data_IF_588539561324
#
_entry.id   IF_588539561324
#
_cell.length_a   1.000
_cell.length_b   1.000
_cell.length_c   1.000
_cell.angle_alpha   90.00
_cell.angle_beta   90.00
_cell.angle_gamma   90.00
#
_symmetry.space_group_name_H-M   'P 1'
#
loop_
_entity.id
_entity.type
_entity.pdbx_description
1 polymer ?
#
# COMPACT_ATOMS: atom_id res chain seq x y z
N UNK A 1 -19.26 19.33 22.29
CA UNK A 1 -18.27 20.16 21.04
C UNK A 1 -16.90 19.98 21.65
N UNK A 2 -15.97 19.81 20.92
CA UNK A 2 -14.69 19.50 21.53
C UNK A 2 -14.02 20.82 21.73
N UNK A 3 -12.96 21.01 22.76
CA UNK A 3 -12.20 22.24 22.82
C UNK A 3 -11.16 22.40 22.14
N UNK A 4 -10.63 23.86 21.38
CA UNK A 4 -9.95 23.84 20.35
C UNK A 4 -8.57 23.40 20.20
N UNK A 5 -8.15 22.81 19.29
CA UNK A 5 -6.88 22.22 18.74
C UNK A 5 -6.03 22.87 19.40
N UNK A 6 -5.90 24.31 19.28
CA UNK A 6 -4.51 24.87 19.67
C UNK A 6 -4.13 25.48 21.16
N UNK A 7 -5.47 25.09 21.89
CA UNK A 7 -5.54 24.72 23.56
C UNK A 7 -5.43 23.80 24.27
N UNK A 8 -5.93 22.74 23.18
CA UNK A 8 -5.44 21.33 23.68
C UNK A 8 -3.91 20.91 23.65
N UNK A 9 -3.23 21.43 22.44
CA UNK A 9 -2.07 21.06 22.32
C UNK A 9 -1.25 21.61 22.81
N UNK A 10 -1.55 23.36 23.08
CA UNK A 10 -0.80 24.00 24.37
C UNK A 10 -0.92 23.67 25.77
N UNK A 11 -1.79 22.80 25.73
CA UNK A 11 -2.02 22.21 27.64
C UNK A 11 -0.91 21.06 27.21
N UNK A 12 -1.35 20.15 26.46
CA UNK A 12 -0.53 18.37 26.09
C UNK A 12 0.87 18.93 26.33
N UNK A 13 1.16 19.94 25.33
CA UNK A 13 2.80 21.16 25.48
C UNK A 13 3.40 21.00 26.94
N UNK A 14 2.30 21.92 27.62
CA UNK A 14 3.17 22.01 29.08
C UNK A 14 3.22 21.15 29.76
N UNK A 15 2.53 20.35 29.94
CA UNK A 15 2.47 19.04 30.65
C UNK A 15 4.10 18.24 30.14
N UNK A 16 3.76 18.28 29.02
CA UNK A 16 5.05 17.35 27.97
C UNK A 16 6.23 18.07 28.84
N UNK A 17 6.74 19.80 29.05
CA UNK A 17 7.62 20.40 29.14
C UNK A 17 7.97 20.39 30.77
N UNK A 18 6.76 19.85 31.36
CA UNK A 18 6.95 19.82 32.91
C UNK A 18 7.41 18.60 33.28
N UNK A 19 7.52 18.07 33.07
CA UNK A 19 8.45 16.55 32.87
C UNK A 19 9.52 16.23 32.01
N UNK A 20 10.04 17.11 31.02
CA UNK A 20 11.27 17.29 29.96
C UNK A 20 11.47 18.36 29.65
N UNK A 21 12.63 18.90 29.88
CA UNK A 21 12.62 20.52 30.16
C UNK A 21 14.64 20.45 29.85
N UNK A 22 14.82 20.45 28.68
CA UNK A 22 15.83 20.36 28.27
C UNK A 22 16.55 20.63 26.39
N UNK A 23 17.93 21.39 25.75
CA UNK A 23 18.18 21.87 24.94
C UNK A 23 17.40 20.80 23.85
N UNK A 24 18.10 19.45 24.39
CA UNK A 24 17.08 18.33 22.97
C UNK A 24 15.45 18.42 22.86
N UNK A 25 14.73 18.72 23.65
CA UNK A 25 13.25 19.03 23.93
C UNK A 25 13.15 20.51 22.95
N UNK A 26 13.70 21.38 23.35
CA UNK A 26 13.64 22.91 22.42
C UNK A 26 14.26 23.12 20.98
N UNK A 27 15.15 22.15 20.59
CA UNK A 27 16.00 22.13 19.05
C UNK A 27 15.06 21.18 18.52
N UNK A 28 15.19 19.46 19.34
CA UNK A 28 14.44 18.37 18.16
C UNK A 28 13.11 17.69 18.41
N UNK A 29 12.18 18.68 19.16
CA UNK A 29 10.93 17.72 19.57
C UNK A 29 9.65 19.01 19.06
N UNK A 30 8.88 18.12 18.94
CA UNK A 30 7.37 18.85 18.38
C UNK A 30 6.38 18.35 18.84
N UNK A 31 5.11 18.16 18.27
CA UNK A 31 3.79 17.69 18.27
C UNK A 31 3.04 17.02 17.61
N UNK A 32 2.95 15.92 17.36
CA UNK A 32 1.49 15.62 16.64
C UNK A 32 0.01 15.28 16.93
N UNK A 33 -0.42 15.60 16.17
CA UNK A 33 -1.98 15.28 16.48
C UNK A 33 -2.47 14.42 16.17
N UNK A 34 -2.59 13.41 17.08
CA UNK A 34 -3.09 12.15 16.36
C UNK A 34 -4.16 12.05 16.57
N UNK A 35 -4.97 11.31 15.68
CA UNK A 35 -6.57 11.34 15.50
C UNK A 35 -6.65 9.84 15.49
N UNK A 36 -7.61 9.19 16.20
CA UNK A 36 -7.88 7.52 15.97
C UNK A 36 -9.77 7.42 15.62
N UNK A 37 -9.78 6.78 14.98
CA UNK A 37 -11.42 6.59 14.23
C UNK A 37 -11.61 5.20 14.94
N UNK A 38 -12.71 5.34 15.89
CA UNK A 38 -13.37 3.69 16.31
C UNK A 38 -14.34 3.35 15.09
N UNK A 39 -13.74 2.02 14.54
CA UNK A 39 -14.94 1.82 13.10
C UNK A 39 -15.88 1.38 13.85
N UNK A 40 -15.84 0.61 14.66
CA UNK A 40 -17.55 -0.18 15.47
C UNK A 40 -18.18 0.88 16.64
N UNK A 41 -17.76 2.08 16.90
CA UNK A 41 -18.74 3.31 17.76
C UNK A 41 -18.64 4.64 17.06
N UNK A 42 -17.91 4.90 15.83
CA UNK A 42 -17.60 6.50 15.47
C UNK A 42 -16.90 7.16 16.44
N UNK A 43 -16.43 6.52 17.50
CA UNK A 43 -15.78 7.46 18.46
C UNK A 43 -14.35 7.77 18.01
N UNK A 44 -14.41 9.37 17.98
CA UNK A 44 -12.98 9.92 17.50
C UNK A 44 -12.13 10.87 18.37
N UNK A 45 -10.91 9.97 18.74
CA UNK A 45 -10.10 10.46 20.42
C UNK A 45 -8.96 11.30 19.10
N UNK A 46 -8.81 12.37 19.77
CA UNK A 46 -7.41 13.16 19.27
C UNK A 46 -6.77 13.17 20.82
N UNK A 47 -5.27 13.08 20.14
CA UNK A 47 -4.58 13.02 21.39
C UNK A 47 -2.95 14.60 20.56
N UNK A 48 -2.60 14.86 21.63
CA UNK A 48 -1.57 15.78 21.08
C UNK A 48 -0.13 14.67 22.05
N UNK A 49 0.56 14.12 20.91
CA UNK A 49 1.71 13.28 21.04
C UNK A 49 3.10 14.07 20.57
N UNK A 50 4.21 14.17 21.92
CA UNK A 50 5.62 14.69 21.55
C UNK A 50 6.50 13.56 20.53
N UNK A 51 6.91 14.04 19.93
CA UNK A 51 7.81 13.53 18.87
C UNK A 51 8.73 13.98 18.90
N UNK A 52 10.34 13.36 18.43
CA UNK A 52 11.97 13.47 18.42
C UNK A 52 11.92 13.29 16.96
N UNK A 53 11.71 12.53 15.99
CA UNK A 53 12.15 12.53 14.78
C UNK A 53 10.53 12.05 13.74
N UNK A 54 10.97 12.39 12.63
CA UNK A 54 9.78 11.87 11.44
C UNK A 54 10.02 10.45 10.93
N UNK A 55 9.59 9.59 11.09
CA UNK A 55 9.59 8.22 10.52
C UNK A 55 8.64 8.30 9.09
N UNK A 56 9.26 8.50 7.55
CA UNK A 56 8.37 8.78 6.78
C UNK A 56 8.29 7.28 6.12
N UNK A 57 7.28 6.97 6.06
CA UNK A 57 7.12 5.66 4.76
C UNK A 57 7.69 6.01 2.84
N UNK A 58 8.90 4.64 3.23
CA UNK A 58 9.07 5.26 1.41
C UNK A 58 7.26 4.40 0.87
N UNK A 59 7.68 4.99 -0.78
CA UNK A 59 6.55 4.31 -1.18
C UNK A 59 6.50 2.47 -1.50
N UNK A 60 5.73 1.90 -1.15
CA UNK A 60 5.67 0.60 -2.02
C UNK A 60 5.62 0.61 -2.97
N UNK A 61 6.49 -0.65 -3.55
CA UNK A 61 6.69 -0.63 -5.02
C UNK A 61 5.21 -1.43 -5.19
N UNK A 62 4.05 -0.87 -6.04
CA UNK A 62 2.93 -1.61 -6.68
C UNK A 62 3.06 -3.00 -7.76
N UNK A 63 4.54 -2.83 -7.70
CA UNK A 63 5.13 -3.88 -8.93
C UNK A 63 5.90 -5.17 -8.55
N UNK A 64 5.61 -6.29 -8.65
CA UNK A 64 6.74 -6.88 -8.44
C UNK A 64 7.44 -7.53 -9.66
N UNK A 65 8.48 -8.10 -9.42
CA UNK A 65 8.99 -8.66 -11.30
C UNK A 65 9.13 -10.35 -10.47
N UNK A 66 9.10 -11.16 -11.53
CA UNK A 66 8.83 -12.77 -11.63
C UNK A 66 9.83 -12.92 -12.86
N UNK A 67 10.77 -13.88 -12.37
CA UNK A 67 11.64 -14.22 -13.65
C UNK A 67 11.18 -15.79 -13.76
N UNK A 68 10.71 -15.68 -15.23
CA UNK A 68 10.20 -16.89 -16.10
C UNK A 68 10.87 -17.78 -17.14
N UNK A 69 10.86 -19.15 -17.01
CA UNK A 69 11.22 -19.86 -17.78
C UNK A 69 10.41 -20.10 -18.88
N UNK A 70 10.31 -19.51 -19.95
CA UNK A 70 9.93 -20.00 -21.23
C UNK A 70 10.17 -21.40 -21.86
N UNK A 71 9.69 -22.46 -22.08
CA UNK A 71 9.85 -23.72 -22.90
C UNK A 71 8.94 -23.68 -23.65
N UNK A 72 9.29 -24.08 -25.03
CA UNK A 72 8.79 -24.20 -26.31
C UNK A 72 8.57 -25.52 -26.63
N UNK A 73 7.71 -26.10 -26.40
CA UNK A 73 7.05 -27.76 -26.05
C UNK A 73 7.47 -28.63 -27.83
N UNK A 74 7.39 -27.68 -28.74
CA UNK A 74 7.43 -28.23 -30.10
C UNK A 74 9.13 -28.37 -30.05
N UNK A 75 9.85 -27.60 -29.25
CA UNK A 75 11.48 -28.31 -29.13
C UNK A 75 12.32 -26.90 -30.22
N UNK A 76 11.13 -26.30 -31.30
CA UNK A 76 11.91 -25.46 -32.33
C UNK A 76 13.20 -24.50 -31.33
N UNK A 77 12.78 -23.83 -29.89
CA UNK A 77 13.48 -23.22 -29.42
C UNK A 77 13.82 -23.54 -28.16
N UNK A 78 15.20 -22.89 -27.33
CA UNK A 78 15.56 -23.44 -26.21
C UNK A 78 14.95 -22.70 -25.13
N UNK A 79 15.02 -23.25 -23.94
CA UNK A 79 14.24 -22.78 -22.93
C UNK A 79 15.11 -20.79 -22.35
N UNK A 80 14.16 -20.10 -22.09
CA UNK A 80 14.56 -18.56 -21.99
C UNK A 80 14.09 -18.47 -20.95
N UNK A 81 15.05 -17.29 -20.41
CA UNK A 81 14.67 -16.41 -18.95
C UNK A 81 14.19 -14.98 -19.25
N UNK A 82 13.09 -14.70 -19.04
CA UNK A 82 12.30 -13.94 -18.53
C UNK A 82 12.24 -13.11 -17.54
N UNK A 83 12.31 -11.47 -17.25
CA UNK A 83 11.68 -10.87 -16.37
C UNK A 83 10.60 -9.99 -16.65
N UNK A 84 9.75 -10.73 -16.02
CA UNK A 84 7.82 -9.93 -16.40
C UNK A 84 7.82 -8.90 -14.95
N UNK A 85 7.28 -7.40 -15.01
CA UNK A 85 7.02 -6.48 -13.64
C UNK A 85 5.50 -6.66 -14.14
N UNK A 86 5.01 -7.37 -13.12
CA UNK A 86 2.96 -7.14 -12.94
C UNK A 86 2.66 -6.36 -11.51
N UNK A 87 1.30 -6.07 -11.30
CA UNK A 87 1.08 -5.52 -10.32
C UNK A 87 1.06 -6.52 -9.37
N UNK A 88 1.61 -6.05 -7.84
CA UNK A 88 1.06 -6.93 -6.61
C UNK A 88 0.01 -7.64 -6.48
N UNK A 89 -1.04 -6.90 -7.08
CA UNK A 89 -2.17 -8.01 -7.02
C UNK A 89 -3.00 -8.06 -8.39
N UNK A 90 -1.78 -8.53 -9.10
CA UNK A 90 -2.04 -8.89 -10.63
C UNK A 90 -2.17 -10.29 -10.44
N UNK A 91 -3.25 -10.88 -11.59
CA UNK A 91 -3.14 -12.28 -12.11
C UNK A 91 -2.31 -13.20 -12.75
N UNK A 92 -2.45 -14.35 -13.09
CA UNK A 92 -1.34 -14.68 -13.74
C UNK A 92 -2.01 -14.75 -15.38
N UNK A 93 -3.03 -14.14 -15.50
CA UNK A 93 -3.04 -13.23 -16.91
C UNK A 93 -2.40 -12.76 -17.61
N UNK A 94 -2.04 -11.32 -16.24
CA UNK A 94 -1.23 -10.55 -16.53
C UNK A 94 -0.07 -10.54 -16.86
N UNK A 95 1.14 -11.71 -15.87
CA UNK A 95 1.79 -12.29 -16.13
C UNK A 95 2.03 -13.06 -17.64
N UNK A 96 1.05 -13.69 -17.98
CA UNK A 96 1.09 -14.57 -19.35
C UNK A 96 0.76 -12.79 -20.57
N UNK A 97 -0.08 -12.25 -20.44
CA UNK A 97 0.46 -11.44 -21.01
C UNK A 97 1.55 -10.50 -21.08
N UNK A 98 1.99 -9.89 -20.25
CA UNK A 98 3.74 -9.30 -20.26
C UNK A 98 4.49 -9.95 -20.62
N UNK A 99 4.47 -11.75 -20.42
CA UNK A 99 5.07 -12.27 -21.00
C UNK A 99 5.36 -12.24 -22.24
N UNK A 100 3.94 -12.78 -22.66
CA UNK A 100 3.78 -12.66 -24.28
C UNK A 100 3.94 -11.80 -25.38
N UNK A 101 4.18 -10.38 -24.93
CA UNK A 101 4.41 -9.66 -25.53
C UNK A 101 6.13 -8.89 -25.54
N UNK A 102 7.02 -9.62 -24.49
CA UNK A 102 8.15 -9.88 -24.32
C UNK A 102 8.86 -10.70 -25.41
N UNK A 103 8.50 -11.80 -25.23
CA UNK A 103 8.11 -12.76 -26.27
C UNK A 103 8.34 -12.50 -27.86
N UNK A 104 7.51 -11.61 -28.11
CA UNK A 104 6.57 -12.08 -29.51
C UNK A 104 5.42 -13.49 -29.54
N UNK A 105 4.70 -13.52 -28.38
CA UNK A 105 4.08 -14.53 -28.98
C UNK A 105 2.58 -13.84 -28.79
N UNK A 106 2.21 -14.91 -30.48
CA UNK A 106 0.53 -14.23 -30.16
C UNK A 106 -0.61 -14.92 -29.03
N UNK A 107 -0.97 -13.89 -28.17
CA UNK A 107 -2.07 -14.09 -27.20
C UNK A 107 -3.26 -14.81 -27.76
N UNK A 108 -3.71 -15.44 -27.42
CA UNK A 108 -5.03 -15.76 -28.34
C UNK A 108 -6.31 -14.71 -27.82
N UNK A 109 -7.01 -14.05 -28.41
CA UNK A 109 -7.82 -12.94 -27.50
C UNK A 109 -8.60 -13.62 -26.71
N UNK A 110 -8.61 -13.36 -25.50
CA UNK A 110 -10.12 -13.66 -24.27
C UNK A 110 -11.27 -14.07 -25.04
N UNK A 111 -11.93 -15.58 -25.07
CA UNK A 111 -12.91 -16.10 -24.90
C UNK A 111 -14.02 -15.02 -24.85
N UNK A 112 -14.74 -14.66 -25.97
CA UNK A 112 -15.50 -13.97 -26.07
C UNK A 112 -16.99 -14.73 -25.25
N UNK A 113 -17.14 -14.63 -24.27
CA UNK A 113 -18.92 -14.74 -24.13
C UNK A 113 -19.42 -15.85 -23.53
N UNK A 114 -19.11 -17.15 -22.09
CA UNK A 114 -20.27 -17.93 -21.85
C UNK A 114 -21.09 -16.99 -21.09
N UNK A 115 -22.15 -16.25 -21.35
CA UNK A 115 -23.05 -16.06 -20.45
C UNK A 115 -23.54 -17.19 -19.69
N UNK A 116 -23.37 -16.72 -18.25
CA UNK A 116 -23.76 -17.94 -17.44
C UNK A 116 -25.28 -17.80 -17.19
N UNK A 117 -26.18 -18.69 -17.22
CA UNK A 117 -27.35 -18.66 -16.94
C UNK A 117 -27.57 -18.13 -15.84
N UNK A 118 -28.80 -17.15 -15.59
CA UNK A 118 -29.78 -16.52 -14.06
C UNK A 118 -30.15 -17.61 -13.95
N UNK A 119 -29.61 -18.27 -12.22
CA UNK A 119 -30.70 -18.65 -11.79
C UNK A 119 -31.59 -18.31 -11.09
N UNK A 120 -32.72 -18.39 -11.21
CA UNK A 120 -34.14 -17.35 -10.35
C UNK A 120 -33.63 -17.87 -8.97
N UNK A 121 -34.59 -17.41 -7.80
CA UNK A 121 -34.83 -17.75 -6.89
C UNK A 121 -35.98 -18.80 -6.87
N UNK A 122 -36.59 -19.59 -6.11
CA UNK A 122 -37.34 -20.06 -5.70
C UNK A 122 -37.23 -20.31 -3.95
#
# INVERSE_FOLDING_TARGET
>A
AGRPDGEVAAEAWSNYRARNDSVVVDNFQGLYKSTLDCPSCGYNSVKFDPFMYLSLPLPESRVRALKLCLIDTSGATRPMQYVVEVPQSGTVRDVLHALARLAHIPVAPPASGSQGGAVAPA
#
